data_IF_433365432203
#
_entry.id   IF_433365432203
#
_cell.length_a   1.000
_cell.length_b   1.000
_cell.length_c   1.000
_cell.angle_alpha   90.00
_cell.angle_beta   90.00
_cell.angle_gamma   90.00
#
_symmetry.space_group_name_H-M   'P 1'
#
loop_
_entity.id
_entity.type
_entity.pdbx_description
1 polymer ?
#
# COMPACT_ATOMS: atom_id res chain seq x y z
N UNK A 1 -18.49 3.43 1.16
CA UNK A 1 -19.44 3.36 1.87
C UNK A 1 -18.93 4.24 3.21
N UNK A 2 -17.70 4.00 3.95
CA UNK A 2 -17.42 4.51 4.97
C UNK A 2 -17.22 5.75 5.10
N UNK A 3 -16.99 6.82 3.89
CA UNK A 3 -16.63 8.15 3.64
C UNK A 3 -17.45 8.33 3.01
N UNK A 4 -18.73 8.30 2.76
CA UNK A 4 -19.88 8.70 2.37
C UNK A 4 -20.85 9.61 3.48
N UNK A 5 -20.42 9.86 4.69
CA UNK A 5 -21.04 10.42 5.49
C UNK A 5 -20.43 11.78 5.83
N UNK A 6 -18.81 11.79 5.61
CA UNK A 6 -18.18 13.20 5.69
C UNK A 6 -18.20 14.01 4.23
N UNK A 7 -18.73 13.59 3.23
CA UNK A 7 -19.18 14.05 2.12
C UNK A 7 -19.74 15.75 2.25
N UNK A 8 -20.58 16.30 3.45
CA UNK A 8 -20.67 17.45 3.76
C UNK A 8 -19.40 18.00 4.20
N UNK A 9 -18.64 17.54 5.11
CA UNK A 9 -17.82 17.66 6.25
C UNK A 9 -17.01 18.86 5.24
N UNK A 10 -16.34 20.00 6.10
CA UNK A 10 -15.60 21.21 5.33
C UNK A 10 -14.12 20.32 5.11
N UNK A 11 -13.47 21.11 3.98
CA UNK A 11 -12.26 20.38 3.85
C UNK A 11 -11.09 20.86 4.68
N UNK A 12 -11.82 21.99 5.54
CA UNK A 12 -10.50 21.19 6.89
C UNK A 12 -10.54 20.39 7.84
N UNK A 13 -12.08 20.37 8.50
CA UNK A 13 -12.27 19.31 9.10
C UNK A 13 -11.73 18.13 8.87
N UNK A 14 -12.12 17.74 7.13
CA UNK A 14 -11.31 16.54 7.14
C UNK A 14 -10.31 16.33 7.02
N UNK A 15 -9.29 17.33 6.84
CA UNK A 15 -7.75 17.34 6.69
C UNK A 15 -7.01 16.97 8.38
N UNK A 16 -8.22 17.64 9.34
CA UNK A 16 -7.59 17.64 10.66
C UNK A 16 -8.25 16.47 11.16
N UNK A 17 -9.52 15.92 11.12
CA UNK A 17 -9.25 14.22 11.18
C UNK A 17 -8.75 13.16 10.29
N UNK A 18 -8.34 13.58 9.22
CA UNK A 18 -7.46 13.12 8.18
C UNK A 18 -5.88 12.88 8.78
N UNK A 19 -5.54 13.76 9.30
CA UNK A 19 -4.30 13.90 10.07
C UNK A 19 -4.10 13.10 11.72
N UNK A 20 -5.59 13.17 12.34
CA UNK A 20 -5.91 12.90 13.60
C UNK A 20 -5.68 11.46 13.83
N UNK A 21 -6.67 10.84 12.83
CA UNK A 21 -6.46 9.17 12.50
C UNK A 21 -5.05 9.07 12.08
N UNK A 22 -4.43 9.14 10.97
CA UNK A 22 -3.21 8.83 11.07
C UNK A 22 -2.09 9.19 11.95
N UNK A 23 -1.98 10.01 13.01
CA UNK A 23 -1.72 10.02 14.95
C UNK A 23 -1.71 9.17 15.40
N UNK A 24 -2.79 9.13 15.85
CA UNK A 24 -3.36 7.85 16.20
C UNK A 24 -2.66 6.95 16.72
N UNK A 25 -2.04 5.67 15.84
CA UNK A 25 -1.84 4.94 15.95
C UNK A 25 0.11 5.17 16.30
N UNK A 26 0.58 6.70 16.25
CA UNK A 26 1.86 6.60 16.74
C UNK A 26 2.22 6.79 18.25
N UNK A 27 1.47 7.18 19.38
CA UNK A 27 1.45 6.60 20.79
C UNK A 27 1.34 5.11 21.06
N UNK A 28 0.54 4.24 19.91
CA UNK A 28 0.53 2.98 20.63
C UNK A 28 2.32 2.54 19.64
N UNK A 29 2.47 2.62 18.72
CA UNK A 29 3.90 2.35 18.58
C UNK A 29 4.73 2.65 19.26
N UNK A 30 4.83 3.99 19.52
CA UNK A 30 5.94 4.89 20.61
C UNK A 30 6.01 4.07 22.01
N UNK A 31 4.72 3.84 22.63
CA UNK A 31 4.66 2.94 23.78
C UNK A 31 5.22 1.68 23.66
N UNK A 32 4.67 1.00 22.68
CA UNK A 32 5.19 -0.55 22.09
C UNK A 32 6.45 -0.25 22.08
N UNK A 33 7.83 0.02 21.57
CA UNK A 33 8.67 0.79 21.70
C UNK A 33 9.52 1.11 22.59
N UNK A 34 9.28 1.91 23.40
CA UNK A 34 9.69 2.64 24.26
C UNK A 34 9.41 1.69 26.01
N UNK A 35 8.33 1.56 26.05
CA UNK A 35 8.01 0.52 27.24
C UNK A 35 7.70 -1.12 27.32
N UNK A 36 6.98 -1.39 26.30
CA UNK A 36 6.50 -2.41 26.25
C UNK A 36 7.66 -3.81 25.36
N UNK A 37 8.72 -3.29 24.92
CA UNK A 37 9.22 -4.01 24.60
C UNK A 37 10.49 -4.40 25.06
N UNK A 38 11.23 -2.93 25.77
CA UNK A 38 12.01 -3.50 27.04
C UNK A 38 11.58 -3.90 28.22
N UNK A 39 10.14 -3.42 28.61
CA UNK A 39 9.90 -4.79 29.55
C UNK A 39 9.50 -6.15 29.12
N UNK A 40 9.23 -6.59 28.58
CA UNK A 40 9.30 -8.02 27.67
C UNK A 40 11.01 -8.43 27.74
N UNK A 41 11.24 -7.93 27.00
CA UNK A 41 12.85 -8.26 27.29
C UNK A 41 13.82 -8.57 28.74
N UNK A 42 13.39 -7.40 29.60
CA UNK A 42 13.82 -7.40 30.78
C UNK A 42 13.25 -8.77 31.56
N UNK A 43 12.25 -8.69 31.37
CA UNK A 43 11.53 -9.68 32.17
C UNK A 43 11.61 -11.25 31.49
N UNK A 44 11.84 -11.63 30.22
CA UNK A 44 12.12 -12.44 29.84
C UNK A 44 13.87 -13.02 30.48
N UNK A 45 14.61 -12.19 30.66
CA UNK A 45 15.98 -12.05 31.09
C UNK A 45 15.80 -12.44 32.48
N UNK A 46 15.18 -11.32 33.60
CA UNK A 46 14.90 -12.19 34.65
C UNK A 46 14.38 -13.33 35.03
N UNK A 47 13.53 -14.13 33.96
CA UNK A 47 12.99 -15.57 34.12
C UNK A 47 13.88 -16.32 33.72
N UNK A 48 14.52 -16.39 32.44
CA UNK A 48 15.72 -17.07 32.86
C UNK A 48 16.82 -17.45 34.03
N UNK A 49 16.78 -16.24 34.35
CA UNK A 49 17.85 -16.05 35.48
C UNK A 49 17.06 -16.97 36.63
N UNK A 50 15.90 -16.75 36.91
CA UNK A 50 14.97 -17.41 38.14
C UNK A 50 15.46 -18.94 37.60
N UNK A 51 15.05 -19.20 36.45
CA UNK A 51 14.98 -20.92 35.96
C UNK A 51 16.47 -21.55 36.35
N UNK A 52 17.71 -20.87 35.80
CA UNK A 52 18.82 -20.80 36.00
C UNK A 52 19.33 -20.92 37.37
N UNK A 53 18.52 -20.34 38.42
CA UNK A 53 18.63 -20.30 39.56
C UNK A 53 17.50 -21.33 40.60
N UNK A 54 16.77 -22.46 40.14
CA UNK A 54 16.00 -23.67 40.45
C UNK A 54 14.77 -22.60 40.81
N UNK A 55 14.67 -21.62 40.71
CA UNK A 55 13.54 -21.02 41.65
C UNK A 55 12.28 -20.93 40.28
N UNK A 56 10.80 -21.14 40.39
CA UNK A 56 9.68 -20.77 39.67
C UNK A 56 9.60 -19.89 39.43
N UNK A 57 9.39 -19.14 38.39
CA UNK A 57 8.72 -17.84 37.66
C UNK A 57 7.11 -17.46 38.37
N UNK A 58 7.14 -16.22 38.19
CA UNK A 58 5.21 -16.27 38.58
C UNK A 58 4.58 -16.57 37.11
N UNK A 59 3.19 -17.06 37.21
CA UNK A 59 2.92 -17.21 35.80
C UNK A 59 3.21 -16.68 34.28
N UNK A 60 2.49 -15.23 35.59
CA UNK A 60 2.59 -14.15 34.14
C UNK A 60 3.87 -14.09 33.49
N UNK A 61 4.65 -13.87 34.27
CA UNK A 61 6.20 -13.63 34.02
C UNK A 61 6.67 -14.39 32.77
N UNK A 62 6.35 -15.84 33.16
CA UNK A 62 6.38 -16.99 32.18
C UNK A 62 5.80 -16.77 31.38
N UNK A 63 4.28 -16.30 30.64
CA UNK A 63 3.70 -16.37 29.59
C UNK A 63 4.10 -15.08 28.33
N UNK A 64 5.07 -14.12 29.30
CA UNK A 64 5.98 -12.56 28.46
C UNK A 64 7.15 -13.40 27.92
N UNK A 65 7.77 -14.48 28.78
CA UNK A 65 8.87 -15.09 28.57
C UNK A 65 8.63 -16.15 27.57
N UNK A 66 7.73 -16.73 27.48
CA UNK A 66 7.17 -17.65 26.24
C UNK A 66 6.76 -17.00 24.99
N UNK A 67 6.35 -15.84 25.71
CA UNK A 67 6.06 -14.94 23.84
C UNK A 67 7.46 -14.59 23.70
N UNK A 68 8.37 -13.65 24.44
CA UNK A 68 9.32 -13.52 23.62
C UNK A 68 10.11 -14.44 23.46
N UNK A 69 10.52 -15.53 23.68
CA UNK A 69 10.72 -16.85 22.67
C UNK A 69 10.41 -16.90 21.72
N UNK A 70 9.33 -17.37 21.38
CA UNK A 70 8.00 -17.48 20.49
C UNK A 70 8.66 -16.42 19.51
N UNK A 71 8.32 -15.54 19.50
CA UNK A 71 8.70 -14.00 18.63
C UNK A 71 10.39 -14.21 18.26
N UNK A 72 11.32 -14.68 19.15
CA UNK A 72 12.77 -15.23 18.68
C UNK A 72 12.65 -16.22 17.67
N UNK A 73 11.87 -17.20 17.86
CA UNK A 73 11.95 -18.65 17.18
C UNK A 73 11.27 -17.95 15.81
N UNK A 74 10.17 -17.45 16.01
CA UNK A 74 9.27 -17.21 14.37
C UNK A 74 10.60 -16.15 13.69
N UNK A 75 11.65 -15.74 14.06
CA UNK A 75 12.54 -14.83 13.44
C UNK A 75 13.80 -15.47 12.75
N UNK A 76 13.97 -16.22 13.88
CA UNK A 76 14.84 -17.45 13.35
C UNK A 76 14.90 -18.88 12.29
N UNK A 77 13.31 -18.91 12.09
CA UNK A 77 12.65 -19.91 11.32
C UNK A 77 12.21 -19.13 10.13
N UNK A 78 12.45 -17.57 9.87
CA UNK A 78 11.60 -17.35 8.60
C UNK A 78 12.32 -17.59 7.01
N UNK A 79 13.49 -18.24 7.06
CA UNK A 79 14.52 -19.00 5.98
C UNK A 79 13.22 -20.06 5.87
N UNK A 80 12.99 -20.79 6.31
CA UNK A 80 11.84 -22.40 6.52
C UNK A 80 10.79 -21.75 6.13
N UNK A 81 10.34 -20.66 6.14
CA UNK A 81 8.40 -20.13 6.42
C UNK A 81 8.73 -19.42 4.98
N UNK A 82 9.54 -18.85 4.69
CA UNK A 82 9.73 -18.70 3.19
C UNK A 82 9.75 -19.53 2.15
N UNK A 83 10.61 -20.26 2.55
CA UNK A 83 11.12 -21.88 1.61
C UNK A 83 9.57 -22.10 1.60
N UNK A 84 9.04 -22.59 3.06
CA UNK A 84 7.29 -23.37 3.01
C UNK A 84 6.52 -21.94 1.97
N UNK A 85 6.44 -20.75 2.20
CA UNK A 85 5.64 -19.79 1.16
C UNK A 85 6.40 -20.44 -0.07
N UNK A 86 7.43 -20.25 -1.01
CA UNK A 86 7.57 -20.11 -2.15
C UNK A 86 7.02 -21.76 -2.88
N UNK A 87 6.96 -22.64 -1.75
CA UNK A 87 6.38 -24.17 -2.00
C UNK A 87 4.81 -23.87 -2.12
N UNK A 88 4.19 -23.08 -1.53
CA UNK A 88 2.45 -23.06 -1.59
C UNK A 88 2.17 -21.75 -2.59
N UNK A 89 3.34 -21.01 -3.27
CA UNK A 89 2.23 -20.50 -4.53
C UNK A 89 3.10 -21.10 -5.69
N UNK A 90 3.92 -22.01 -5.58
CA UNK A 90 4.28 -22.97 -6.54
C UNK A 90 3.37 -24.60 -7.13
N UNK A 91 2.57 -24.40 -5.79
CA UNK A 91 1.49 -25.34 -5.91
C UNK A 91 0.24 -25.22 -6.86
N UNK A 92 -0.27 -26.52 -6.71
CA UNK A 92 -2.06 -26.09 -7.94
C UNK A 92 -2.74 -25.11 -7.20
N UNK A 93 -3.16 -24.30 -8.68
CA UNK A 93 -4.28 -23.55 -7.42
C UNK A 93 -5.23 -23.44 -6.81
N UNK A 94 -5.85 -24.57 -6.93
CA UNK A 94 -6.66 -25.16 -5.76
C UNK A 94 -5.83 -24.86 -4.09
N UNK A 95 -4.51 -25.45 -4.12
CA UNK A 95 -3.94 -25.30 -2.60
C UNK A 95 -3.30 -23.62 -3.00
N UNK A 96 -2.83 -23.29 -3.90
CA UNK A 96 -2.74 -21.83 -3.33
C UNK A 96 -4.14 -20.84 -3.21
N UNK A 97 -5.19 -21.62 -3.58
CA UNK A 97 -6.19 -20.53 -2.92
C UNK A 97 -6.91 -20.85 -1.40
N UNK A 98 -6.49 -22.04 -1.31
CA UNK A 98 -6.45 -22.81 0.33
C UNK A 98 -5.14 -21.89 1.35
N UNK A 99 -4.24 -21.66 0.79
CA UNK A 99 -3.09 -20.64 1.65
C UNK A 99 -3.38 -19.56 1.77
N UNK A 100 -3.81 -18.65 0.15
CA UNK A 100 -4.43 -17.40 0.44
C UNK A 100 -5.71 -17.10 1.20
N UNK A 101 -6.24 -18.22 1.28
CA UNK A 101 -7.67 -17.51 1.96
C UNK A 101 -7.43 -17.57 3.69
N UNK A 102 -6.47 -18.37 4.03
CA UNK A 102 -6.43 -18.17 5.66
C UNK A 102 -6.14 -16.92 6.12
N UNK A 103 -4.73 -16.88 4.94
CA UNK A 103 -4.00 -15.50 5.38
C UNK A 103 -4.73 -13.94 4.96
N UNK A 104 -5.94 -14.17 4.12
CA UNK A 104 -6.59 -13.31 3.40
C UNK A 104 -7.81 -12.58 4.49
N UNK A 105 -8.27 -13.87 5.10
CA UNK A 105 -9.42 -14.01 6.65
C UNK A 105 -8.54 -13.42 7.34
N UNK A 106 -7.49 -13.68 8.12
CA UNK A 106 -6.85 -12.85 9.21
C UNK A 106 -6.40 -11.04 8.93
N UNK A 107 -6.02 -11.50 8.14
CA UNK A 107 -5.81 -9.85 7.13
C UNK A 107 -6.87 -8.97 6.69
N UNK A 108 -8.00 -9.29 6.42
CA UNK A 108 -8.84 -8.56 5.97
C UNK A 108 -9.54 -8.58 6.98
N UNK A 109 -10.24 -9.13 7.92
CA UNK A 109 -10.90 -8.66 9.30
C UNK A 109 -9.70 -8.19 10.64
N UNK A 110 -8.68 -8.52 11.23
CA UNK A 110 -8.08 -8.09 12.09
C UNK A 110 -7.60 -7.02 11.49
N UNK A 111 -6.31 -7.52 10.85
CA UNK A 111 -5.74 -6.34 9.90
C UNK A 111 -6.21 -5.16 9.71
N UNK A 112 -7.76 -5.22 9.12
CA UNK A 112 -8.02 -3.89 8.58
C UNK A 112 -8.51 -3.46 9.94
N UNK A 113 -9.13 -3.48 10.51
CA UNK A 113 -9.91 -3.42 11.90
C UNK A 113 -8.88 -2.39 12.73
N UNK A 114 -7.53 -3.19 12.91
CA UNK A 114 -6.84 -2.64 14.32
C UNK A 114 -5.83 -1.71 13.22
N UNK A 115 -5.74 -1.70 11.33
CA UNK A 115 -4.77 -0.92 11.06
C UNK A 115 -4.98 0.03 10.27
N UNK A 116 -5.44 -0.79 8.94
CA UNK A 116 -6.13 -0.73 7.89
C UNK A 116 -7.24 0.23 7.88
N UNK A 117 -8.08 0.32 8.53
CA UNK A 117 -9.18 1.18 8.55
C UNK A 117 -9.16 2.59 8.97
N UNK A 118 -8.06 2.92 10.08
CA UNK A 118 -7.59 3.89 10.50
C UNK A 118 -6.75 4.61 9.89
N UNK A 119 -5.60 3.82 9.02
CA UNK A 119 -4.45 3.96 8.11
C UNK A 119 -5.02 4.63 6.64
N UNK A 120 -5.67 4.09 6.39
CA UNK A 120 -6.25 4.26 4.76
C UNK A 120 -7.51 4.98 4.91
N UNK A 121 -8.54 4.85 5.95
CA UNK A 121 -9.43 6.06 5.98
C UNK A 121 -8.37 7.62 6.41
N UNK A 122 -7.99 7.85 7.21
CA UNK A 122 -6.84 8.77 7.30
C UNK A 122 -6.32 9.26 6.62
N UNK A 123 -5.92 8.59 5.43
CA UNK A 123 -5.16 9.26 4.50
C UNK A 123 -6.58 9.69 3.11
N UNK A 124 -7.73 8.73 2.97
CA UNK A 124 -9.07 9.06 2.40
C UNK A 124 -9.52 10.22 2.58
N UNK A 125 -9.66 10.10 3.94
CA UNK A 125 -10.40 11.78 4.44
C UNK A 125 -9.11 12.61 4.07
N UNK A 126 -7.88 12.79 4.18
CA UNK A 126 -6.74 13.88 3.22
C UNK A 126 -7.64 14.40 1.97
N UNK A 127 -6.85 12.95 1.04
CA UNK A 127 -7.20 13.37 -0.36
C UNK A 127 -8.80 14.17 -0.24
N UNK A 128 -10.14 13.70 0.53
CA UNK A 128 -11.45 14.21 0.28
C UNK A 128 -11.12 15.67 1.03
N UNK A 129 -9.85 16.10 1.42
CA UNK A 129 -9.62 17.21 1.95
C UNK A 129 -9.48 18.26 0.98
N UNK A 130 -8.41 17.29 0.56
CA UNK A 130 -7.59 18.53 -0.69
C UNK A 130 -8.10 18.59 -2.08
N UNK A 131 -8.88 17.22 -1.90
CA UNK A 131 -10.12 17.71 -3.81
C UNK A 131 -10.78 18.93 -3.05
N UNK A 132 -11.72 19.12 -2.35
CA UNK A 132 -12.17 20.39 -1.73
C UNK A 132 -11.92 21.88 -1.57
N UNK A 133 -10.19 21.62 -1.77
CA UNK A 133 -9.09 22.87 -1.50
C UNK A 133 -9.14 23.08 -2.96
N UNK A 134 -9.20 22.16 -3.85
CA UNK A 134 -9.35 22.15 -5.85
C UNK A 134 -7.76 21.48 -5.85
N UNK A 135 -6.99 20.97 -4.54
CA UNK A 135 -5.44 20.84 -5.11
C UNK A 135 -5.75 20.13 -6.38
N UNK A 136 -6.42 19.40 -6.36
CA UNK A 136 -6.15 18.53 -7.82
C UNK A 136 -6.89 18.89 -9.30
N UNK A 137 -7.17 19.93 -8.76
CA UNK A 137 -8.22 20.86 -9.93
C UNK A 137 -6.98 21.44 -10.81
N UNK A 138 -5.33 21.76 -10.52
CA UNK A 138 -4.38 22.34 -10.96
C UNK A 138 -4.91 23.87 -10.79
N UNK A 139 -5.51 24.34 -10.09
CA UNK A 139 -6.30 25.63 -10.06
C UNK A 139 -5.25 26.47 -8.56
N UNK A 140 -4.69 25.93 -8.07
CA UNK A 140 -4.04 26.56 -7.06
C UNK A 140 -2.52 26.98 -7.80
N UNK A 141 -2.19 28.20 -7.20
CA UNK A 141 -0.72 28.95 -7.59
C UNK A 141 0.66 28.06 -7.78
N UNK A 142 1.30 28.09 -9.12
CA UNK A 142 3.12 27.49 -9.31
C UNK A 142 3.46 27.95 -8.24
N UNK A 143 3.48 28.57 -7.62
CA UNK A 143 4.10 29.09 -6.15
C UNK A 143 3.98 28.04 -5.10
N UNK A 144 2.26 27.68 -4.79
CA UNK A 144 2.23 26.82 -3.70
C UNK A 144 2.52 25.48 -4.09
N UNK A 145 2.18 24.94 -6.05
CA UNK A 145 2.77 23.48 -5.98
C UNK A 145 4.64 23.41 -5.90
N UNK A 146 5.02 24.71 -6.16
CA UNK A 146 6.59 24.23 -5.79
C UNK A 146 6.87 24.38 -4.30
N UNK A 147 6.03 24.77 -3.87
CA UNK A 147 6.26 24.61 -1.89
C UNK A 147 6.27 23.52 -1.68
N UNK A 148 5.24 22.70 -2.54
CA UNK A 148 4.48 21.17 -2.00
C UNK A 148 5.75 20.53 -2.32
N UNK A 149 5.86 20.70 -3.57
CA UNK A 149 7.54 19.75 -4.19
C UNK A 149 8.39 19.91 -3.13
N UNK A 150 9.21 21.20 -2.97
CA UNK A 150 9.77 21.83 -2.31
C UNK A 150 10.48 20.74 -0.77
N UNK A 151 8.74 21.11 0.03
CA UNK A 151 8.56 20.20 1.30
C UNK A 151 8.59 18.99 1.05
N UNK A 152 7.72 18.46 0.40
CA UNK A 152 6.98 17.29 -0.10
C UNK A 152 8.45 16.33 -0.11
N UNK A 153 9.57 16.80 -1.12
CA UNK A 153 11.08 15.99 -1.24
C UNK A 153 11.55 16.06 -0.62
N UNK A 154 12.09 17.63 0.13
CA UNK A 154 12.75 17.73 0.91
C UNK A 154 12.92 17.17 2.15
N UNK A 155 11.84 17.04 2.73
CA UNK A 155 11.40 16.31 4.19
C UNK A 155 11.82 14.77 4.16
N UNK A 156 10.54 14.25 3.12
CA UNK A 156 10.31 12.93 2.41
C UNK A 156 11.48 12.24 2.00
N UNK A 157 12.28 12.69 1.38
CA UNK A 157 13.63 11.93 0.69
C UNK A 157 14.40 11.56 1.38
N UNK A 158 14.88 12.56 2.55
CA UNK A 158 16.10 12.21 3.77
C UNK A 158 15.17 11.16 4.56
N UNK A 159 14.04 11.23 4.75
CA UNK A 159 13.08 10.30 5.77
C UNK A 159 13.32 8.94 5.46
N UNK A 160 12.61 8.55 4.42
CA UNK A 160 12.77 7.22 3.48
C UNK A 160 14.44 6.82 3.47
N UNK A 161 15.15 7.71 2.87
CA UNK A 161 16.91 7.54 2.36
C UNK A 161 17.41 6.86 3.93
N UNK A 162 17.32 7.61 5.05
CA UNK A 162 17.41 7.46 6.45
C UNK A 162 17.19 5.84 6.46
N UNK A 163 15.70 5.40 6.31
CA UNK A 163 15.21 4.50 6.66
C UNK A 163 15.54 3.40 6.04
N UNK A 164 15.90 3.62 4.40
CA UNK A 164 16.50 2.54 3.24
C UNK A 164 17.87 2.17 3.73
N UNK A 165 18.75 3.46 4.61
CA UNK A 165 19.95 3.24 4.69
C UNK A 165 20.32 2.20 6.00
N UNK A 166 19.30 2.31 6.93
CA UNK A 166 19.09 1.76 8.10
C UNK A 166 18.68 0.36 8.01
N UNK A 167 18.02 -0.05 7.10
CA UNK A 167 17.45 -1.63 6.64
C UNK A 167 18.83 -2.22 5.67
N UNK A 168 19.05 -1.05 4.76
CA UNK A 168 20.94 -2.04 3.95
C UNK A 168 21.86 -1.91 5.54
N UNK A 169 21.92 -1.10 6.17
CA UNK A 169 23.04 -1.54 7.25
C UNK A 169 22.90 -3.24 7.79
N UNK A 170 21.52 -3.05 8.45
CA UNK A 170 21.44 -4.11 8.98
C UNK A 170 20.80 -5.58 8.45
N UNK A 171 21.35 -5.50 6.98
CA UNK A 171 21.23 -6.51 6.24
C UNK A 171 19.82 -7.05 5.67
N UNK A 172 18.65 -6.43 5.88
CA UNK A 172 17.52 -6.99 6.11
C UNK A 172 16.88 -7.67 6.71
N UNK A 173 17.73 -7.66 8.19
CA UNK A 173 17.41 -8.90 8.70
C UNK A 173 16.43 -8.86 9.82
N UNK A 174 15.49 -9.62 9.66
CA UNK A 174 13.97 -9.87 9.77
C UNK A 174 14.26 -9.61 11.98
N UNK A 175 14.93 -10.32 12.66
CA UNK A 175 15.31 -10.29 13.62
C UNK A 175 15.27 -8.58 14.21
N UNK A 176 15.88 -7.72 13.53
CA UNK A 176 16.22 -6.38 13.92
C UNK A 176 14.61 -5.73 12.89
N UNK A 177 13.76 -6.40 12.65
CA UNK A 177 12.18 -5.82 11.86
C UNK A 177 11.36 -6.17 13.21
N UNK A 178 11.66 -6.82 14.36
CA UNK A 178 10.87 -7.10 15.56
C UNK A 178 11.09 -6.21 16.31
N UNK A 179 12.91 -5.87 16.47
CA UNK A 179 12.57 -4.81 17.01
C UNK A 179 12.69 -3.70 16.26
N UNK A 180 12.87 -3.95 14.91
CA UNK A 180 12.65 -2.24 14.32
C UNK A 180 10.80 -2.16 13.86
N UNK A 181 10.42 -2.80 13.97
CA UNK A 181 8.66 -2.76 13.91
C UNK A 181 8.08 -2.08 15.01
N UNK A 182 8.64 -2.67 16.40
CA UNK A 182 8.88 -1.89 17.66
C UNK A 182 9.73 -1.07 17.94
N UNK A 183 10.75 -0.53 17.41
CA UNK A 183 11.40 0.21 17.79
C UNK A 183 10.72 1.38 17.16
N UNK A 184 9.65 1.64 16.32
CA UNK A 184 8.93 3.35 15.93
C UNK A 184 9.85 3.50 14.69
N UNK A 185 10.77 2.65 13.93
CA UNK A 185 11.29 3.59 12.61
C UNK A 185 10.23 3.03 11.72
N UNK A 186 9.47 1.93 11.75
CA UNK A 186 8.14 2.10 10.60
C UNK A 186 7.10 3.17 10.39
N UNK A 187 7.56 4.25 11.80
CA UNK A 187 6.64 5.32 11.83
C UNK A 187 7.28 6.15 11.12
N UNK A 188 8.99 5.94 10.20
CA UNK A 188 9.46 6.92 9.43
C UNK A 188 9.21 6.09 8.33
N UNK A 189 9.14 5.75 7.38
CA UNK A 189 8.40 4.97 6.41
C UNK A 189 7.28 4.92 6.45
N UNK A 190 6.02 5.08 7.44
CA UNK A 190 4.90 5.78 7.21
C UNK A 190 4.55 7.14 7.00
N UNK A 191 5.23 7.70 7.85
CA UNK A 191 5.24 9.28 8.01
C UNK A 191 6.02 9.75 7.08
N UNK A 192 7.13 9.43 6.20
CA UNK A 192 8.06 10.33 5.75
C UNK A 192 7.41 10.20 4.16
N UNK A 193 6.39 9.03 4.17
CA UNK A 193 5.74 8.57 2.54
C UNK A 193 4.83 9.72 2.36
N UNK A 194 4.09 10.67 3.32
CA UNK A 194 3.07 11.72 3.17
C UNK A 194 3.69 12.63 2.68
N UNK A 195 5.07 13.18 2.91
CA UNK A 195 5.55 14.53 2.09
C UNK A 195 6.02 14.07 1.00
N UNK A 196 6.51 12.83 0.61
CA UNK A 196 6.33 12.68 -0.34
C UNK A 196 5.20 12.20 -1.53
N UNK A 197 4.40 12.00 -1.07
CA UNK A 197 3.40 11.81 -1.84
C UNK A 197 2.39 13.71 -2.23
N UNK A 198 2.62 14.36 -1.16
CA UNK A 198 2.48 15.73 -1.38
C UNK A 198 3.30 16.39 -2.28
N UNK A 199 4.75 15.84 -2.31
CA UNK A 199 5.28 16.28 -3.49
C UNK A 199 5.03 15.86 -4.72
N UNK A 200 4.76 14.89 -5.02
CA UNK A 200 4.21 13.95 -6.38
C UNK A 200 2.77 14.59 -6.79
N UNK A 201 1.90 14.99 -5.54
CA UNK A 201 1.02 15.71 -5.99
C UNK A 201 1.26 17.28 -6.77
N UNK A 202 2.14 17.55 -5.90
CA UNK A 202 2.84 19.16 -6.73
C UNK A 202 3.34 19.25 -7.93
N UNK A 203 4.42 18.10 -8.36
CA UNK A 203 4.64 18.06 -9.21
C UNK A 203 3.89 17.44 -10.57
N UNK A 204 2.90 16.19 -10.30
CA UNK A 204 1.71 16.19 -11.71
C UNK A 204 1.35 17.22 -11.58
N UNK A 205 0.77 17.75 -10.31
CA UNK A 205 -0.12 19.47 -10.69
C UNK A 205 0.40 20.12 -11.49
N UNK A 206 1.73 20.58 -11.13
CA UNK A 206 2.37 21.37 -12.01
C UNK A 206 2.98 21.04 -13.71
N UNK A 207 2.87 19.83 -13.75
CA UNK A 207 3.19 19.04 -15.05
C UNK A 207 1.65 19.71 -15.52
N UNK A 208 0.85 18.84 -15.33
CA UNK A 208 -0.86 19.25 -15.88
C UNK A 208 -1.03 21.05 -16.19
N UNK A 209 -0.96 21.88 -15.49
CA UNK A 209 -0.85 23.75 -15.49
C UNK A 209 0.13 23.84 -16.38
N UNK A 210 1.21 23.44 -17.03
CA UNK A 210 2.24 23.72 -17.76
C UNK A 210 1.70 23.17 -18.60
N UNK A 211 1.12 21.92 -19.04
CA UNK A 211 1.08 21.29 -20.30
C UNK A 211 2.67 20.66 -20.89
N UNK A 212 3.56 20.60 -19.97
CA UNK A 212 5.07 19.92 -20.65
C UNK A 212 5.04 18.97 -20.55
N UNK A 213 4.04 17.80 -20.56
CA UNK A 213 3.89 16.51 -20.90
C UNK A 213 2.85 15.82 -21.27
N UNK A 214 2.28 16.76 -21.93
CA UNK A 214 0.48 16.21 -22.44
C UNK A 214 0.52 15.07 -23.04
N UNK A 215 1.80 14.47 -23.90
CA UNK A 215 1.54 12.99 -24.54
C UNK A 215 1.40 12.02 -23.15
N UNK A 216 2.25 12.10 -22.09
CA UNK A 216 2.35 11.29 -21.13
C UNK A 216 0.95 11.72 -20.26
N UNK A 217 0.38 12.56 -19.77
CA UNK A 217 -0.67 12.75 -18.92
C UNK A 217 -1.82 12.35 -19.79
N UNK A 218 -1.99 12.69 -21.01
CA UNK A 218 -3.51 11.98 -21.59
C UNK A 218 -3.20 10.79 -21.88
N UNK A 219 -1.96 9.80 -22.09
CA UNK A 219 -1.99 8.19 -21.66
C UNK A 219 -2.46 8.03 -20.23
N UNK A 220 -1.35 8.72 -19.24
CA UNK A 220 -1.91 8.47 -17.46
C UNK A 220 -3.44 8.56 -17.70
N UNK A 221 -3.79 9.30 -18.43
CA UNK A 221 -5.63 9.81 -18.05
C UNK A 221 -5.99 8.59 -18.68
N UNK A 222 -5.91 8.10 -19.62
CA UNK A 222 -6.80 6.68 -20.37
C UNK A 222 -6.64 5.83 -19.26
N UNK A 223 -4.86 5.14 -19.09
CA UNK A 223 -4.96 4.05 -18.27
C UNK A 223 -5.56 4.52 -16.66
N UNK A 224 -5.78 5.40 -16.29
CA UNK A 224 -6.85 5.88 -14.73
C UNK A 224 -7.98 5.60 -15.46
N UNK A 225 -8.73 5.96 -16.51
CA UNK A 225 -10.20 5.71 -16.80
C UNK A 225 -10.09 4.27 -16.59
N UNK A 226 -9.11 3.21 -17.18
CA UNK A 226 -9.18 1.92 -17.15
C UNK A 226 -8.67 1.04 -15.70
N UNK A 227 -8.81 2.08 -14.98
CA UNK A 227 -7.96 1.68 -13.64
C UNK A 227 -8.15 -0.05 -13.34
N UNK A 228 -9.86 -0.34 -13.43
CA UNK A 228 -10.02 -1.43 -12.35
C UNK A 228 -9.66 -2.28 -13.74
N UNK A 229 -9.93 -2.31 -15.01
CA UNK A 229 -9.38 -3.25 -15.88
C UNK A 229 -7.91 -3.76 -16.32
N UNK A 230 -7.24 -2.64 -16.20
CA UNK A 230 -5.44 -2.71 -15.67
C UNK A 230 -5.34 -3.80 -14.69
N UNK A 231 -5.71 -3.31 -13.27
CA UNK A 231 -5.91 -3.95 -11.96
C UNK A 231 -6.43 -5.62 -12.25
N UNK A 232 -7.09 -5.57 -12.93
CA UNK A 232 -7.38 -6.86 -13.05
C UNK A 232 -6.24 -8.38 -14.15
N UNK A 233 -5.94 -6.92 -15.25
CA UNK A 233 -4.75 -7.39 -15.88
C UNK A 233 -3.88 -7.96 -15.42
N UNK A 234 -3.28 -6.74 -14.25
CA UNK A 234 -2.01 -6.80 -13.52
C UNK A 234 -2.00 -8.35 -12.93
N UNK A 235 -3.29 -8.12 -11.84
CA UNK A 235 -3.17 -9.95 -11.31
C UNK A 235 -3.37 -10.90 -12.24
N UNK A 236 -4.09 -11.22 -13.51
CA UNK A 236 -3.94 -12.18 -14.33
C UNK A 236 -2.10 -12.30 -14.73
N UNK A 237 -1.38 -11.60 -14.92
CA UNK A 237 -0.64 -11.48 -15.54
C UNK A 237 0.72 -11.85 -15.00
N UNK A 238 0.92 -11.17 -13.64
CA UNK A 238 1.49 -11.85 -12.92
C UNK A 238 1.73 -12.80 -11.88
N UNK A 239 0.11 -13.08 -11.60
CA UNK A 239 -0.08 -14.93 -11.04
C UNK A 239 0.31 -16.14 -12.20
N UNK A 240 -0.31 -15.49 -13.41
CA UNK A 240 0.62 -16.80 -14.81
C UNK A 240 2.20 -16.62 -14.88
N UNK A 241 2.77 -15.48 -14.32
CA UNK A 241 3.84 -15.07 -14.65
C UNK A 241 4.41 -15.98 -13.12
N UNK A 242 3.84 -15.80 -12.25
CA UNK A 242 4.26 -15.99 -10.94
C UNK A 242 4.27 -17.59 -10.26
N UNK A 243 2.72 -17.85 -10.25
CA UNK A 243 2.83 -19.36 -10.00
C UNK A 243 2.19 -20.07 -10.57
N UNK A 244 2.48 -21.80 -9.62
CA UNK A 244 3.00 -23.05 -10.01
C UNK A 244 1.80 -23.42 -11.07
N UNK A 245 0.68 -22.24 -11.52
CA UNK A 245 -0.39 -23.08 -12.69
C UNK A 245 -0.23 -22.79 -13.44
N UNK A 246 1.39 -21.39 -13.74
CA UNK A 246 1.38 -20.68 -14.81
C UNK A 246 2.79 -21.23 -15.05
N UNK A 247 3.80 -20.18 -15.09
CA UNK A 247 5.12 -20.06 -15.65
C UNK A 247 6.07 -20.82 -14.33
N UNK A 248 5.54 -20.42 -13.07
CA UNK A 248 6.43 -20.96 -12.11
C UNK A 248 7.78 -20.09 -11.52
N UNK A 249 7.93 -18.97 -11.79
CA UNK A 249 8.49 -18.35 -11.36
C UNK A 249 8.87 -17.45 -9.82
N UNK A 250 7.81 -17.84 -9.05
CA UNK A 250 7.93 -17.59 -7.53
C UNK A 250 9.17 -17.89 -7.24
N UNK A 251 9.79 -16.63 -6.85
CA UNK A 251 10.90 -16.89 -5.81
C UNK A 251 12.36 -17.14 -6.64
N UNK A 252 12.02 -16.92 -8.17
CA UNK A 252 13.23 -17.61 -9.15
C UNK A 252 14.14 -16.50 -9.52
N UNK A 253 12.74 -15.69 -9.81
CA UNK A 253 13.40 -14.34 -10.68
C UNK A 253 14.34 -13.50 -9.73
N UNK A 254 15.28 -12.75 -10.60
CA UNK A 254 15.89 -12.24 -9.54
C UNK A 254 15.63 -10.54 -9.98
N UNK A 255 15.95 -9.61 -8.91
CA UNK A 255 14.54 -8.00 -8.51
C UNK A 255 15.29 -7.74 -10.10
N UNK A 256 15.82 -7.38 -10.71
CA UNK A 256 16.58 -6.88 -11.37
C UNK A 256 15.34 -7.12 -12.33
N UNK A 257 15.13 -8.35 -13.21
CA UNK A 257 14.23 -8.59 -14.20
C UNK A 257 12.62 -8.61 -13.57
N UNK A 258 12.58 -8.42 -12.50
CA UNK A 258 11.36 -7.81 -11.74
C UNK A 258 10.84 -6.83 -12.28
N UNK A 259 11.85 -5.62 -11.98
CA UNK A 259 11.65 -4.32 -13.06
C UNK A 259 11.22 -4.19 -14.33
N UNK A 260 12.04 -5.03 -15.23
CA UNK A 260 12.05 -5.24 -16.24
C UNK A 260 10.42 -5.69 -16.78
N UNK A 261 9.84 -6.63 -15.65
CA UNK A 261 8.22 -7.30 -15.58
C UNK A 261 7.39 -5.80 -15.69
N UNK A 262 7.55 -5.45 -14.64
CA UNK A 262 6.70 -3.91 -14.02
C UNK A 262 6.55 -2.76 -15.37
N UNK A 263 8.08 -2.90 -15.90
CA UNK A 263 7.95 -1.84 -17.12
C UNK A 263 6.91 -2.20 -18.12
N UNK A 264 7.33 -3.43 -18.68
CA UNK A 264 6.85 -4.09 -19.75
C UNK A 264 4.84 -3.65 -19.36
N UNK A 265 4.76 -4.21 -18.11
CA UNK A 265 3.28 -4.11 -18.46
C UNK A 265 3.14 -2.50 -18.52
N UNK A 266 3.46 -2.02 -17.43
CA UNK A 266 3.10 -0.75 -17.67
C UNK A 266 3.39 0.21 -19.14
N UNK A 267 4.34 0.35 -19.51
CA UNK A 267 4.20 0.24 -21.01
C UNK A 267 3.22 -0.34 -21.74
N UNK A 268 2.52 -1.27 -21.74
CA UNK A 268 1.24 -2.02 -22.42
C UNK A 268 0.28 -1.61 -22.32
N UNK A 269 0.20 -1.22 -20.80
CA UNK A 269 -0.97 0.05 -20.39
C UNK A 269 -1.17 0.67 -20.87
N UNK A 270 0.47 1.84 -20.93
CA UNK A 270 0.04 2.92 -21.18
C UNK A 270 -0.21 3.53 -23.05
N UNK A 271 -0.09 2.17 -23.88
CA UNK A 271 -0.35 1.93 -25.36
C UNK A 271 -1.61 1.48 -25.45
N UNK A 272 -1.94 0.35 -24.85
CA UNK A 272 -3.23 -0.06 -25.06
C UNK A 272 -4.52 0.32 -24.38
N UNK A 273 -4.45 1.26 -23.43
CA UNK A 273 -5.52 2.37 -23.22
C UNK A 273 -5.50 3.29 -23.96
N UNK A 274 -5.21 4.15 -24.45
CA UNK A 274 -5.39 5.21 -25.30
C UNK A 274 -6.11 4.58 -26.51
N UNK A 275 -5.86 3.39 -27.45
CA UNK A 275 -6.44 2.45 -27.95
C UNK A 275 -7.99 1.89 -28.12
N UNK A 276 -7.82 1.39 -26.73
CA UNK A 276 -8.77 0.82 -26.61
C UNK A 276 -9.87 1.99 -26.70
N UNK A 277 -9.72 3.33 -25.47
CA UNK A 277 -10.73 4.34 -25.04
C UNK A 277 -11.10 5.09 -27.07
N UNK A 278 -10.32 4.81 -28.03
CA UNK A 278 -10.83 5.40 -29.15
C UNK A 278 -11.86 4.74 -29.62
N UNK A 279 -12.03 3.32 -29.32
CA UNK A 279 -13.39 2.61 -29.88
C UNK A 279 -14.28 2.33 -29.01
N UNK A 280 -14.24 2.28 -27.30
CA UNK A 280 -14.86 2.21 -25.94
C UNK A 280 -15.45 3.20 -25.21
N UNK A 281 -16.49 3.04 -24.42
CA UNK A 281 -16.09 4.72 -23.66
C UNK A 281 -15.71 4.03 -22.37
N UNK A 282 -15.61 2.63 -21.81
CA UNK A 282 -15.04 2.57 -20.77
C UNK A 282 -14.08 1.12 -21.24
N UNK A 283 -13.36 0.98 -19.87
CA UNK A 283 -12.34 -0.63 -20.10
C UNK A 283 -13.46 -1.43 -19.76
N UNK A 284 -13.04 -2.41 -19.66
CA UNK A 284 -13.94 -4.45 -20.10
C UNK A 284 -14.73 -4.70 -18.64
N UNK A 285 -13.70 -3.92 -17.34
CA UNK A 285 -14.21 -4.21 -16.04
C UNK A 285 -15.37 -3.13 -15.59
N UNK A 286 -14.87 -2.17 -15.86
CA UNK A 286 -15.55 -0.88 -15.31
C UNK A 286 -17.16 -1.06 -16.00
N UNK A 287 -16.93 -1.57 -17.39
CA UNK A 287 -18.27 -1.55 -18.24
C UNK A 287 -19.61 -2.35 -17.58
N UNK A 288 -18.70 -3.61 -17.14
CA UNK A 288 -19.57 -4.37 -16.66
C UNK A 288 -20.03 -4.33 -15.53
N UNK A 289 -18.81 -3.71 -14.11
CA UNK A 289 -19.14 -3.03 -12.86
C UNK A 289 -20.35 -1.97 -13.10
N UNK A 290 -20.59 -0.97 -14.15
CA UNK A 290 -21.33 0.06 -14.15
C UNK A 290 -22.49 -0.86 -14.70
N UNK A 291 -22.75 -1.92 -15.58
CA UNK A 291 -24.03 -2.59 -16.29
C UNK A 291 -24.54 -3.54 -14.90
N UNK A 292 -23.70 -3.61 -14.12
CA UNK A 292 -24.34 -4.46 -12.85
C UNK A 292 -24.73 -3.35 -11.74
N UNK A 293 -24.05 -2.37 -11.64
CA UNK A 293 -25.01 -0.88 -10.84
C UNK A 293 -26.02 -0.67 -11.31
N UNK A 294 -26.40 -0.71 -12.16
CA UNK A 294 -27.50 0.40 -13.01
C UNK A 294 -28.48 -0.84 -13.05
N UNK A 295 -28.16 -2.01 -13.19
CA UNK A 295 -28.95 -3.39 -13.70
C UNK A 295 -29.17 -3.13 -14.85
N UNK A 296 -28.54 -2.42 -15.86
CA UNK A 296 -28.81 -2.39 -17.28
C UNK A 296 -27.50 -2.66 -17.58
N UNK A 297 -27.49 -3.35 -19.29
CA UNK A 297 -26.28 -2.72 -20.36
C UNK A 297 -26.21 -1.48 -20.31
N UNK A 298 -24.56 -0.86 -20.01
CA UNK A 298 -24.34 0.04 -20.63
C UNK A 298 -24.00 0.03 -21.75
N UNK A 299 -23.95 1.56 -22.80
CA UNK A 299 -23.44 1.03 -24.13
C UNK A 299 -21.99 1.31 -24.01
N UNK A 300 -21.08 0.78 -24.96
CA UNK A 300 -20.34 0.17 -24.57
C UNK A 300 -19.02 1.08 -25.70
N UNK A 301 -19.84 1.15 -26.57
CA UNK A 301 -19.05 1.86 -27.79
C UNK A 301 -19.20 3.54 -27.80
N UNK A 302 -18.21 3.94 -28.42
CA UNK A 302 -18.43 5.40 -29.07
C UNK A 302 -19.14 5.68 -29.91
N UNK A 303 -20.22 6.80 -29.74
CA UNK A 303 -21.05 7.02 -30.98
C UNK A 303 -20.49 7.76 -32.06
N UNK A 304 -19.98 7.55 -33.62
CA UNK A 304 -19.56 8.58 -34.26
C UNK A 304 -20.35 10.05 -33.82
N UNK A 305 -19.58 11.11 -34.06
CA UNK A 305 -20.34 12.24 -33.78
C UNK A 305 -21.32 12.67 -34.88
N UNK A 306 -21.31 12.19 -35.95
CA UNK A 306 -22.34 12.27 -36.78
C UNK A 306 -23.66 12.21 -36.67
N UNK A 307 -23.86 10.52 -35.67
CA UNK A 307 -25.25 10.52 -35.29
C UNK A 307 -25.99 11.69 -34.24
N UNK A 308 -25.13 12.31 -33.49
CA UNK A 308 -25.73 13.85 -32.90
C UNK A 308 -25.95 15.01 -33.47
N UNK A 309 -25.86 15.15 -34.55
CA UNK A 309 -26.30 16.20 -35.66
C UNK A 309 -27.02 15.90 -36.43
N UNK A 310 -28.05 14.56 -35.98
CA UNK A 310 -29.40 14.22 -36.78
C UNK A 310 -30.31 13.98 -35.62
N UNK A 311 -29.86 14.33 -34.63
CA UNK A 311 -31.43 14.20 -33.55
C UNK A 311 -31.24 15.48 -32.99
#
# INVERSE_FOLDING_TARGET
FFLYPFRNVSARRLIVLGVALNLLLVPIFVGGRFFFVPYMKRTAARVEAQIQAGRRPRWHHQKIHDAWVEMKQEDENKREDFLKEIAAYRASFPEIVRHRATHLLREQTLGFLFGGLWFAGGRMLLGMGLMKLGVFSATLSRRSYLWMIGLGYGIGIPLLAFDVFHEVHNHFFLGHRLAFTMDGWPLLTLYGSLPIVFGHIGAVMLICQTGALNWLTRRLAAAGRMALSNYLFDSIVCTTIFYGYGFDFFGAIHRPLLYGIVLTIWTLQLLVSPLWLRHFRFGPAEWLWRSLTYGKLQPIRVRPSAELAAT
#
